data_IF_743859733477
#
_entry.id   IF_743859733477
#
_cell.length_a   1.000
_cell.length_b   1.000
_cell.length_c   1.000
_cell.angle_alpha   90.00
_cell.angle_beta   90.00
_cell.angle_gamma   90.00
#
_symmetry.space_group_name_H-M   'P 1'
#
loop_
_entity.id
_entity.type
_entity.pdbx_description
1 polymer ?
#
# COMPACT_ATOMS: atom_id res chain seq x y z
N UNK A 1 18.00 -0.61 19.26
CA UNK A 1 17.03 0.03 17.95
C UNK A 1 15.32 -0.77 18.46
N UNK A 2 14.37 0.05 19.54
CA UNK A 2 13.49 -0.34 19.34
C UNK A 2 12.62 0.51 18.24
N UNK A 3 11.76 -0.78 17.56
CA UNK A 3 10.89 -0.76 16.53
C UNK A 3 10.04 0.50 16.89
N UNK A 4 9.79 0.84 15.49
CA UNK A 4 9.35 2.13 15.44
C UNK A 4 7.39 1.11 15.53
N UNK A 5 6.67 1.40 16.36
CA UNK A 5 5.11 0.45 16.38
C UNK A 5 4.57 2.02 16.07
N UNK A 6 3.35 1.91 15.29
CA UNK A 6 2.78 2.84 14.93
C UNK A 6 1.55 2.70 14.41
N UNK A 7 0.25 3.43 15.16
CA UNK A 7 -1.09 3.22 14.94
C UNK A 7 -1.13 2.79 13.41
N UNK A 8 -1.93 1.92 13.12
CA UNK A 8 -2.66 1.69 11.83
C UNK A 8 -3.14 3.04 11.29
N UNK A 9 -4.13 3.78 12.24
CA UNK A 9 -4.97 4.53 12.02
C UNK A 9 -4.28 6.23 11.76
N UNK A 10 -3.01 5.64 12.15
CA UNK A 10 -2.37 7.10 12.15
C UNK A 10 -1.34 7.16 11.00
N UNK A 11 -1.55 6.15 10.13
CA UNK A 11 -0.88 6.28 8.66
C UNK A 11 -1.96 6.72 7.68
N UNK A 12 -1.04 8.02 7.02
CA UNK A 12 -1.58 8.70 6.00
C UNK A 12 -1.56 8.04 4.46
N UNK A 13 -0.83 7.77 4.80
CA UNK A 13 -0.87 7.01 2.76
C UNK A 13 0.23 5.71 3.06
N UNK A 14 -0.06 4.67 1.89
CA UNK A 14 1.63 4.15 1.79
C UNK A 14 1.68 3.73 0.22
N UNK A 15 2.94 3.67 0.17
CA UNK A 15 3.91 3.84 -0.67
C UNK A 15 3.96 2.39 -1.05
N UNK A 16 3.57 1.34 -2.26
CA UNK A 16 4.19 0.17 -2.45
C UNK A 16 5.10 -0.33 -3.25
N UNK A 17 6.16 -0.84 -3.34
CA UNK A 17 6.77 -1.08 -4.95
C UNK A 17 7.23 -2.21 -5.09
N UNK A 18 6.70 -2.42 -6.49
CA UNK A 18 7.66 -3.87 -7.38
C UNK A 18 9.14 -4.12 -6.97
N UNK A 19 9.63 -5.36 -6.34
CA UNK A 19 10.92 -5.36 -6.33
C UNK A 19 11.56 -5.54 -5.21
N UNK A 20 10.44 -5.22 -3.90
CA UNK A 20 10.70 -4.80 -2.97
C UNK A 20 9.85 -5.88 -1.90
N UNK A 21 10.83 -5.94 -0.83
CA UNK A 21 10.32 -6.90 0.30
C UNK A 21 9.73 -5.75 1.63
N UNK A 22 8.63 -6.61 2.33
CA UNK A 22 8.11 -5.82 3.16
C UNK A 22 8.99 -6.19 4.97
N UNK A 23 8.95 -5.10 5.55
CA UNK A 23 9.60 -4.90 7.13
C UNK A 23 9.13 -6.14 7.96
N UNK A 24 9.49 -7.00 8.16
CA UNK A 24 8.83 -8.48 8.79
C UNK A 24 9.84 -8.63 10.22
N UNK A 25 9.10 -8.92 11.31
CA UNK A 25 9.52 -9.52 12.60
C UNK A 25 9.50 -10.39 13.26
N UNK A 26 7.76 -11.19 12.62
CA UNK A 26 7.20 -12.22 13.57
C UNK A 26 7.05 -13.38 12.01
N UNK A 27 8.09 -13.43 11.42
CA UNK A 27 8.19 -14.29 9.91
C UNK A 27 8.63 -13.38 9.01
N UNK A 28 8.86 -14.42 7.67
CA UNK A 28 9.62 -14.00 6.86
C UNK A 28 8.99 -12.74 5.68
N UNK A 29 9.77 -11.81 5.69
CA UNK A 29 9.36 -10.43 4.25
C UNK A 29 8.77 -11.58 3.32
N UNK A 30 7.43 -10.68 2.72
CA UNK A 30 7.03 -11.06 1.22
C UNK A 30 6.94 -9.61 0.49
N UNK A 31 7.13 -10.16 -0.63
CA UNK A 31 7.10 -9.05 -1.30
C UNK A 31 5.97 -7.53 -1.04
N UNK A 32 5.95 -6.50 -1.30
CA UNK A 32 5.11 -5.42 -1.07
C UNK A 32 4.22 -5.29 -1.99
N UNK A 33 4.16 -5.49 -2.93
CA UNK A 33 3.70 -5.23 -4.48
C UNK A 33 3.60 -6.98 -5.32
N UNK A 34 2.51 -7.22 -5.17
CA UNK A 34 2.20 -8.89 -6.04
C UNK A 34 0.94 -8.55 -6.96
N UNK A 35 0.97 -8.13 -8.89
CA UNK A 35 0.27 -8.18 -9.61
C UNK A 35 -0.66 -9.91 -9.53
N UNK A 36 -1.72 -9.79 -9.57
CA UNK A 36 -2.34 -11.52 -9.75
C UNK A 36 -3.48 -11.23 -10.45
N UNK A 37 -3.18 -11.82 -12.20
CA UNK A 37 -4.42 -12.40 -12.53
C UNK A 37 -3.84 -12.14 -13.90
N UNK A 38 -4.91 -11.88 -15.05
CA UNK A 38 -4.83 -11.79 -16.67
C UNK A 38 -3.79 -10.48 -17.05
N UNK A 39 -4.51 -9.27 -16.35
CA UNK A 39 -4.10 -8.16 -16.33
C UNK A 39 -3.03 -7.83 -16.19
N UNK A 40 -1.94 -8.60 -15.41
CA UNK A 40 -0.76 -8.28 -15.15
C UNK A 40 0.10 -8.71 -16.52
N UNK A 41 -0.37 -9.26 -17.47
CA UNK A 41 0.41 -9.59 -18.77
C UNK A 41 0.48 -8.45 -19.38
N UNK A 42 -0.53 -7.48 -19.65
CA UNK A 42 -0.69 -5.90 -19.93
C UNK A 42 0.20 -5.09 -19.39
N UNK A 43 -0.04 -4.81 -18.23
CA UNK A 43 0.30 -3.69 -17.30
C UNK A 43 0.37 -4.33 -15.74
N UNK A 44 1.69 -3.76 -15.66
CA UNK A 44 2.26 -3.93 -14.04
C UNK A 44 2.64 -2.74 -13.32
N UNK A 45 2.46 -1.92 -12.32
CA UNK A 45 3.00 -1.01 -12.14
C UNK A 45 3.91 -0.88 -11.10
N UNK A 46 4.73 -0.19 -11.59
CA UNK A 46 6.42 -0.29 -10.74
C UNK A 46 5.83 0.33 -9.24
N UNK A 47 4.75 0.99 -9.15
CA UNK A 47 4.21 1.74 -7.77
C UNK A 47 2.71 1.76 -7.66
N UNK A 48 2.61 1.48 -6.21
CA UNK A 48 1.30 1.47 -5.96
C UNK A 48 1.04 2.79 -5.00
N UNK A 49 0.37 3.75 -4.82
CA UNK A 49 0.09 4.66 -3.78
C UNK A 49 -1.55 4.00 -3.22
N UNK A 50 -1.27 3.89 -2.08
CA UNK A 50 -2.44 4.04 -1.31
C UNK A 50 -2.76 5.19 0.00
N UNK A 51 -3.82 5.56 0.15
CA UNK A 51 -4.34 6.52 0.90
C UNK A 51 -5.44 6.04 1.56
N UNK A 52 -5.18 6.35 2.76
CA UNK A 52 -5.95 6.11 4.25
C UNK A 52 -7.38 6.57 4.05
N UNK A 53 -8.78 6.23 3.78
CA UNK A 53 -9.97 6.36 3.85
C UNK A 53 -10.59 6.44 5.31
N UNK A 54 -10.09 6.61 6.23
CA UNK A 54 -10.44 6.21 7.62
C UNK A 54 -11.46 4.58 7.97
N UNK A 55 -11.87 4.31 8.92
CA UNK A 55 -12.58 3.75 9.55
C UNK A 55 -13.79 3.10 8.94
N UNK A 56 -14.35 2.07 8.70
CA UNK A 56 -15.60 1.59 8.25
C UNK A 56 -16.47 1.60 9.18
N UNK A 57 -16.57 1.47 10.30
CA UNK A 57 -16.90 1.61 11.54
C UNK A 57 -16.87 0.65 12.51
N UNK A 58 -16.41 -0.66 11.84
CA UNK A 58 -15.96 -2.16 12.69
C UNK A 58 -14.05 -2.31 13.00
N UNK A 59 -13.71 -1.41 13.17
CA UNK A 59 -11.83 -1.36 13.37
C UNK A 59 -11.25 -1.52 12.06
N UNK A 60 -11.79 -1.64 11.01
CA UNK A 60 -10.69 -1.78 10.24
C UNK A 60 -10.93 -0.46 8.87
N UNK A 61 -9.79 -0.17 8.81
CA UNK A 61 -8.93 1.10 7.76
C UNK A 61 -9.64 0.07 5.88
N UNK A 62 -9.71 1.54 5.70
CA UNK A 62 -10.23 0.91 4.53
C UNK A 62 -9.15 2.37 3.58
N UNK A 63 -9.01 1.66 2.59
CA UNK A 63 -7.74 1.76 1.99
C UNK A 63 -8.20 2.46 0.33
N UNK A 64 -7.71 3.68 -0.58
CA UNK A 64 -8.17 3.73 -1.57
C UNK A 64 -6.48 3.84 -2.10
N UNK A 65 -6.32 2.88 -3.59
CA UNK A 65 -4.95 2.46 -4.02
C UNK A 65 -4.76 3.03 -5.63
N UNK A 66 -4.29 3.05 -6.10
CA UNK A 66 -3.98 3.85 -7.12
C UNK A 66 -2.32 3.67 -7.74
N UNK A 67 -2.15 3.27 -8.93
CA UNK A 67 -0.60 3.01 -9.88
C UNK A 67 -0.07 4.67 -9.43
N UNK A 68 0.93 4.80 -9.21
CA UNK A 68 1.90 5.81 -9.36
C UNK A 68 2.00 6.59 -10.89
N UNK A 69 1.70 7.59 -10.66
CA UNK A 69 1.38 8.42 -12.62
C UNK A 69 -0.22 8.17 -12.33
N UNK A 70 -1.45 7.74 -12.23
CA UNK A 70 -2.26 7.64 -12.64
C UNK A 70 -3.50 8.80 -11.10
N UNK A 71 -2.36 9.14 -9.64
CA UNK A 71 -3.27 9.66 -9.57
C UNK A 71 -2.80 10.77 -8.30
N UNK A 72 -2.86 12.12 -9.20
CA UNK A 72 -2.62 13.24 -8.78
C UNK A 72 -2.50 14.64 -9.30
N UNK A 73 -3.44 14.42 -10.29
CA UNK A 73 -4.63 15.13 -11.57
C UNK A 73 -5.74 15.46 -10.37
N UNK A 74 -6.21 16.09 -9.88
CA UNK A 74 -7.43 16.29 -8.94
C UNK A 74 -7.40 16.63 -7.33
N UNK A 75 -6.88 17.35 -6.78
CA UNK A 75 -6.82 18.27 -5.55
C UNK A 75 -6.89 19.63 -5.86
N UNK A 76 -7.59 20.22 -6.99
CA UNK A 76 -7.97 21.61 -6.36
C UNK A 76 -9.25 21.98 -6.19
#
# INVERSE_FOLDING_TARGET
MSGARVPLASIKSITLRAGRDTRARRGAPIPQLQCIGKACEVYQPDAVQCTNMGDDGTGNMQWKTFPEGFGLEKST
#
